data_IF_525773257339
#
_entry.id   IF_525773257339
#
_cell.length_a   1.000
_cell.length_b   1.000
_cell.length_c   1.000
_cell.angle_alpha   90.00
_cell.angle_beta   90.00
_cell.angle_gamma   90.00
#
_symmetry.space_group_name_H-M   'P 1'
#
loop_
_entity.id
_entity.type
_entity.pdbx_description
1 polymer ?
#
# COMPACT_ATOMS: atom_id res chain seq x y z
N UNK A 1 -9.17 5.38 14.45
CA UNK A 1 -9.02 5.15 12.84
C UNK A 1 -9.86 4.64 12.18
N UNK A 2 -9.55 4.81 10.77
CA UNK A 2 -10.78 4.33 9.75
C UNK A 2 -9.97 3.79 8.53
N UNK A 3 -10.29 2.08 8.44
CA UNK A 3 -9.44 1.71 7.70
C UNK A 3 -10.30 1.52 6.47
N UNK A 4 -9.70 1.26 4.73
CA UNK A 4 -10.65 0.60 3.60
C UNK A 4 -11.21 -0.21 4.38
N UNK A 5 -12.80 -0.46 3.45
CA UNK A 5 -13.33 -1.75 3.92
C UNK A 5 -12.73 -2.85 3.27
N UNK A 6 -12.47 -4.00 4.00
CA UNK A 6 -12.68 -5.41 4.19
C UNK A 6 -13.38 -6.01 3.23
N UNK A 7 -13.09 -7.02 2.63
CA UNK A 7 -13.41 -7.69 1.20
C UNK A 7 -15.20 -7.93 1.97
N UNK A 8 -15.59 -8.44 3.33
CA UNK A 8 -16.83 -8.68 3.72
C UNK A 8 -17.61 -7.12 4.26
N UNK A 9 -16.46 -6.46 4.20
CA UNK A 9 -17.61 -5.26 4.32
C UNK A 9 -17.71 -4.70 3.11
N UNK A 10 -17.13 -4.25 2.54
CA UNK A 10 -16.96 -4.38 0.97
C UNK A 10 -18.38 -5.00 0.25
N UNK A 11 -18.67 -6.23 0.59
CA UNK A 11 -19.73 -6.95 0.19
C UNK A 11 -21.23 -6.83 0.77
N UNK A 12 -20.85 -6.21 2.06
CA UNK A 12 -22.07 -5.97 2.83
C UNK A 12 -22.34 -4.10 2.31
N UNK A 13 -21.39 -3.33 2.21
CA UNK A 13 -21.74 -1.57 1.40
C UNK A 13 -22.51 -2.07 -0.27
N UNK A 14 -21.91 -3.03 -0.87
CA UNK A 14 -22.27 -3.06 -2.23
C UNK A 14 -23.62 -3.51 -1.95
N UNK A 15 -24.56 -4.21 -1.03
CA UNK A 15 -25.20 -4.65 -0.56
C UNK A 15 -26.32 -3.60 -0.43
N UNK A 16 -25.70 -2.38 0.46
CA UNK A 16 -26.55 -1.37 0.57
C UNK A 16 -26.66 -0.09 -0.22
N UNK A 17 -25.78 0.00 -1.74
CA UNK A 17 -25.79 0.84 -2.84
C UNK A 17 -25.60 0.57 -3.92
N UNK A 18 -25.50 -0.68 -3.93
CA UNK A 18 -25.40 -1.30 -5.63
C UNK A 18 -26.01 -2.84 -5.43
N UNK A 19 -25.92 -3.28 -6.88
CA UNK A 19 -26.27 -4.34 -6.99
C UNK A 19 -25.32 -5.11 -6.55
N UNK A 20 -25.31 -6.53 -5.86
CA UNK A 20 -24.31 -7.55 -5.70
C UNK A 20 -24.57 -8.64 -6.71
N UNK A 21 -23.38 -8.77 -7.25
CA UNK A 21 -23.06 -9.65 -8.36
C UNK A 21 -22.16 -11.13 -7.87
N UNK A 22 -22.19 -11.93 -8.54
CA UNK A 22 -21.64 -13.36 -7.81
C UNK A 22 -20.67 -13.04 -7.16
N UNK A 23 -20.20 -13.68 -6.33
CA UNK A 23 -18.77 -13.49 -5.34
C UNK A 23 -17.76 -13.50 -5.83
N UNK A 24 -17.65 -13.84 -7.16
CA UNK A 24 -15.69 -14.14 -7.72
C UNK A 24 -16.09 -12.80 -8.43
N UNK A 25 -16.98 -12.22 -9.25
CA UNK A 25 -17.21 -10.84 -9.71
C UNK A 25 -16.74 -9.84 -8.88
N UNK A 26 -17.23 -9.87 -7.52
CA UNK A 26 -17.24 -9.26 -6.66
C UNK A 26 -15.81 -8.94 -6.52
N UNK A 27 -15.34 -10.08 -6.08
CA UNK A 27 -13.96 -10.19 -5.52
C UNK A 27 -12.78 -9.75 -6.70
N UNK A 28 -12.95 -9.93 -7.70
CA UNK A 28 -12.24 -9.45 -8.93
C UNK A 28 -12.66 -8.33 -8.79
N UNK A 29 -13.75 -7.50 -9.08
CA UNK A 29 -13.92 -5.80 -8.50
C UNK A 29 -13.25 -5.10 -7.49
N UNK A 30 -13.15 -5.75 -6.45
CA UNK A 30 -12.69 -5.44 -5.14
C UNK A 30 -11.24 -5.41 -5.34
N UNK A 31 -10.38 -6.21 -5.80
CA UNK A 31 -9.41 -6.22 -6.53
C UNK A 31 -8.45 -5.48 -7.30
N UNK A 32 -9.73 -4.46 -8.21
CA UNK A 32 -9.62 -3.24 -9.15
C UNK A 32 -9.43 -2.10 -8.32
N UNK A 33 -11.09 -1.93 -7.60
CA UNK A 33 -11.32 -0.83 -7.09
C UNK A 33 -10.87 -0.67 -5.51
N UNK A 34 -10.30 -1.48 -5.02
CA UNK A 34 -9.75 -1.63 -4.20
C UNK A 34 -10.87 -1.17 -2.99
N UNK A 35 -10.98 -1.08 -1.64
CA UNK A 35 -11.86 -1.04 -0.11
C UNK A 35 -12.47 0.45 0.38
N UNK A 36 -11.98 1.62 -0.98
CA UNK A 36 -12.32 3.10 -0.40
C UNK A 36 -13.95 3.15 -0.53
N UNK A 37 -14.30 3.81 0.66
CA UNK A 37 -16.19 3.36 0.39
C UNK A 37 -16.64 4.55 -0.82
N UNK A 38 -16.11 5.56 -1.26
CA UNK A 38 -16.03 6.72 -1.80
C UNK A 38 -16.32 6.15 -3.36
N UNK A 39 -15.40 5.00 -4.07
CA UNK A 39 -15.59 4.02 -5.51
C UNK A 39 -16.48 3.46 -5.63
N UNK A 40 -17.66 3.28 -3.79
CA UNK A 40 -18.41 2.07 -4.29
C UNK A 40 -19.84 2.72 -4.15
N UNK A 41 -19.98 3.81 -3.85
CA UNK A 41 -21.55 4.65 -3.56
C UNK A 41 -22.37 4.68 -4.78
N UNK A 42 -21.42 4.99 -5.97
CA UNK A 42 -22.39 4.87 -6.93
C UNK A 42 -21.72 3.70 -8.38
N UNK A 43 -22.45 3.51 -9.27
CA UNK A 43 -21.64 3.12 -10.52
C UNK A 43 -20.30 3.60 -11.21
N UNK A 44 -19.01 3.53 -11.30
CA UNK A 44 -18.35 4.30 -11.60
C UNK A 44 -17.44 3.32 -12.48
N UNK A 45 -16.74 4.53 -13.46
CA UNK A 45 -15.36 3.43 -14.54
C UNK A 45 -14.69 3.08 -13.51
N UNK A 46 -13.20 2.49 -13.93
CA UNK A 46 -12.30 2.26 -13.21
C UNK A 46 -11.80 3.76 -13.14
N UNK A 47 -11.21 4.58 -14.59
CA UNK A 47 -10.75 5.47 -14.75
C UNK A 47 -11.27 6.72 -13.69
N UNK A 48 -12.40 6.88 -13.40
CA UNK A 48 -12.88 7.45 -12.42
C UNK A 48 -12.77 7.03 -10.78
N UNK A 49 -13.07 5.67 -10.98
CA UNK A 49 -12.58 5.67 -9.23
C UNK A 49 -10.94 5.78 -8.81
N UNK A 50 -10.15 6.13 -10.21
CA UNK A 50 -8.76 6.13 -9.62
C UNK A 50 -8.65 7.30 -9.77
N UNK A 51 -8.95 8.29 -10.81
CA UNK A 51 -9.30 9.33 -10.19
C UNK A 51 -9.48 10.00 -8.63
N UNK A 52 -10.66 9.70 -7.84
CA UNK A 52 -10.80 10.10 -6.71
C UNK A 52 -10.23 9.46 -5.20
N UNK A 53 -9.22 8.24 -6.25
CA UNK A 53 -8.71 7.50 -4.74
C UNK A 53 -7.40 8.14 -5.30
N UNK A 54 -6.72 8.41 -6.64
CA UNK A 54 -5.81 9.50 -6.97
C UNK A 54 -5.40 11.04 -5.86
N UNK A 55 -6.75 11.93 -5.57
CA UNK A 55 -7.41 12.50 -5.16
C UNK A 55 -7.10 12.55 -3.60
N UNK A 56 -7.54 11.17 -2.81
CA UNK A 56 -7.57 10.77 -1.66
C UNK A 56 -6.03 10.93 -1.18
N UNK A 57 -5.14 9.94 -2.08
CA UNK A 57 -3.62 10.44 -2.39
C UNK A 57 -2.79 11.47 -2.14
N UNK A 58 -3.18 12.04 -3.00
CA UNK A 58 -2.49 13.57 -3.11
C UNK A 58 -2.78 14.34 -1.93
N UNK A 59 -4.01 14.39 -1.34
CA UNK A 59 -4.27 14.86 0.10
C UNK A 59 -3.70 14.53 1.10
N UNK A 60 -3.63 13.31 0.94
CA UNK A 60 -2.73 12.35 2.33
C UNK A 60 -1.34 13.26 2.10
N UNK A 61 -0.58 12.51 1.42
CA UNK A 61 0.70 13.03 1.30
C UNK A 61 1.05 14.52 1.24
N UNK A 62 0.20 15.38 0.12
CA UNK A 62 0.50 16.78 0.61
C UNK A 62 0.22 17.05 2.27
N UNK A 63 -0.61 17.26 2.82
CA UNK A 63 -1.73 17.45 3.84
C UNK A 63 -0.62 17.06 4.87
N UNK A 64 -0.97 15.49 5.08
CA UNK A 64 -0.60 14.63 6.03
C UNK A 64 1.29 14.23 6.44
N UNK A 65 1.95 14.66 4.93
CA UNK A 65 3.21 14.31 5.14
C UNK A 65 4.29 15.29 5.02
N UNK A 66 3.94 16.00 3.27
CA UNK A 66 4.79 17.08 3.21
C UNK A 66 4.29 18.27 3.99
N UNK A 67 3.11 18.83 4.10
CA UNK A 67 3.07 20.21 5.05
C UNK A 67 2.99 19.73 6.39
N UNK A 68 2.60 18.38 7.05
CA UNK A 68 2.59 18.56 8.32
C UNK A 68 4.14 18.47 8.89
N UNK A 69 5.73 17.77 8.04
CA UNK A 69 6.26 17.40 8.37
C UNK A 69 7.90 18.11 7.53
N UNK A 70 7.08 19.28 7.02
CA UNK A 70 7.85 20.48 6.35
C UNK A 70 8.89 19.89 5.10
N UNK A 71 8.11 18.72 4.25
CA UNK A 71 8.94 17.80 3.40
C UNK A 71 9.60 19.42 2.31
N UNK A 72 10.57 19.22 2.02
CA UNK A 72 11.39 20.20 1.62
C UNK A 72 11.67 19.65 -0.30
N UNK A 73 11.91 18.32 -0.03
CA UNK A 73 12.35 17.48 -1.36
C UNK A 73 11.10 16.63 -1.50
N UNK A 74 10.12 17.16 -2.20
CA UNK A 74 8.72 16.37 -2.53
C UNK A 74 8.94 15.33 -3.52
N UNK A 75 9.42 15.76 -4.64
CA UNK A 75 10.12 14.72 -5.69
C UNK A 75 10.91 13.06 -5.20
N UNK A 76 11.82 13.42 -3.87
CA UNK A 76 12.22 12.41 -3.80
C UNK A 76 11.45 11.69 -2.95
N UNK A 77 10.14 12.46 -1.80
CA UNK A 77 9.53 11.47 -1.79
C UNK A 77 8.67 10.52 -2.83
N UNK A 78 7.71 11.29 -3.43
CA UNK A 78 7.21 10.71 -4.56
C UNK A 78 8.17 9.29 -5.25
N UNK A 79 9.22 9.30 -5.72
CA UNK A 79 9.72 8.56 -6.45
C UNK A 79 9.83 7.12 -5.02
N UNK A 80 10.08 7.46 -4.17
CA UNK A 80 10.46 6.41 -2.90
C UNK A 80 8.70 6.06 -2.60
N UNK A 81 7.78 6.42 -2.61
CA UNK A 81 6.32 6.30 -2.76
C UNK A 81 6.15 5.24 -3.79
N UNK A 82 6.72 5.65 -5.33
CA UNK A 82 6.68 4.86 -6.68
C UNK A 82 7.35 3.48 -6.35
N UNK A 83 8.86 3.61 -6.15
CA UNK A 83 9.56 2.47 -5.34
C UNK A 83 8.98 1.65 -4.53
N UNK A 84 8.41 1.88 -2.92
CA UNK A 84 7.86 0.90 -2.49
C UNK A 84 6.41 0.78 -2.81
N UNK A 85 5.63 1.54 -4.01
CA UNK A 85 4.25 0.65 -4.21
C UNK A 85 4.54 -0.55 -5.18
N UNK A 86 5.77 -0.20 -6.12
CA UNK A 86 5.92 -1.01 -7.51
C UNK A 86 6.68 -2.54 -6.91
N UNK A 87 6.79 -2.43 -5.54
CA UNK A 87 7.46 -3.69 -4.38
C UNK A 87 6.48 -3.87 -3.69
N UNK A 88 5.52 -3.54 -3.44
CA UNK A 88 4.90 -4.17 -2.49
C UNK A 88 4.80 -5.96 -2.13
N UNK A 89 4.71 -6.68 -1.07
CA UNK A 89 4.82 -8.04 -1.02
C UNK A 89 6.02 -8.37 -0.97
N UNK A 90 7.01 -7.71 -1.88
CA UNK A 90 8.67 -8.13 -2.18
C UNK A 90 9.26 -7.74 -1.14
N UNK A 91 10.54 -8.12 -0.64
CA UNK A 91 11.09 -7.81 0.79
C UNK A 91 11.80 -6.30 0.31
N UNK A 92 12.54 -5.71 0.15
CA UNK A 92 13.67 -4.54 -0.17
C UNK A 92 13.83 -4.06 1.64
N UNK A 93 15.07 -3.23 0.98
CA UNK A 93 15.56 -2.48 2.10
C UNK A 93 15.80 -1.00 2.27
N UNK A 94 15.85 0.29 2.90
CA UNK A 94 16.46 1.55 2.66
C UNK A 94 17.84 1.56 1.75
N UNK A 95 18.34 0.61 2.21
CA UNK A 95 19.80 0.23 0.81
C UNK A 95 19.46 0.05 -0.77
N UNK A 96 18.20 -0.79 -0.84
CA UNK A 96 17.72 -1.26 -2.25
C UNK A 96 17.10 0.01 -2.65
N UNK A 97 16.18 0.96 -1.94
CA UNK A 97 15.84 2.49 -2.31
C UNK A 97 16.87 3.40 -2.87
N UNK A 98 17.57 3.74 -2.01
CA UNK A 98 19.33 4.20 -2.48
C UNK A 98 20.11 3.89 -3.42
N UNK A 99 20.27 2.68 -3.73
CA UNK A 99 20.86 1.89 -5.32
C UNK A 99 20.23 2.74 -6.02
N UNK A 100 18.42 2.36 -6.22
CA UNK A 100 17.33 2.67 -6.79
C UNK A 100 17.79 3.89 -7.57
N UNK A 101 17.61 4.90 -6.77
CA UNK A 101 17.80 6.44 -6.65
C UNK A 101 18.98 7.02 -7.84
N UNK A 102 20.26 5.85 -6.89
CA UNK A 102 21.25 6.23 -7.45
C UNK A 102 21.62 5.88 -8.60
N UNK A 103 21.25 4.86 -9.24
CA UNK A 103 20.85 4.44 -10.73
C UNK A 103 20.32 5.48 -11.65
N UNK A 104 19.22 6.17 -11.06
CA UNK A 104 18.42 7.96 -11.65
C UNK A 104 19.71 8.85 -11.57
N UNK A 105 21.02 9.03 -11.21
CA UNK A 105 21.92 10.19 -11.01
C UNK A 105 21.17 11.05 -9.78
N UNK A 106 20.19 10.32 -8.72
CA UNK A 106 19.89 10.64 -7.61
C UNK A 106 20.43 10.60 -6.14
N UNK A 107 21.14 11.64 -5.53
CA UNK A 107 21.68 11.13 -3.92
C UNK A 107 20.58 11.19 -3.06
N UNK A 108 20.50 10.55 -2.22
CA UNK A 108 19.57 10.47 -1.22
C UNK A 108 20.77 9.72 0.09
N UNK A 109 20.42 9.80 1.66
CA UNK A 109 21.10 9.21 2.31
C UNK A 109 19.80 8.03 3.02
N UNK A 110 20.75 6.94 3.36
CA UNK A 110 19.67 5.71 3.79
C UNK A 110 18.56 6.10 4.99
N UNK A 111 19.45 6.96 6.20
CA UNK A 111 18.19 7.85 6.86
C UNK A 111 17.59 8.45 6.23
N UNK A 112 17.23 9.05 5.19
CA UNK A 112 16.35 9.92 4.69
C UNK A 112 15.20 9.50 4.19
N UNK A 113 15.65 8.11 3.97
CA UNK A 113 14.83 6.73 3.41
C UNK A 113 14.11 6.38 4.16
N UNK A 114 14.44 6.24 5.32
CA UNK A 114 13.71 5.46 6.71
C UNK A 114 12.89 6.26 7.07
N UNK A 115 13.07 7.37 7.14
CA UNK A 115 12.46 8.76 7.37
C UNK A 115 10.99 9.39 6.64
N UNK A 116 11.41 9.17 5.70
CA UNK A 116 10.01 9.15 4.41
C UNK A 116 9.10 7.34 4.49
N UNK A 117 9.98 6.53 4.80
CA UNK A 117 8.88 5.35 4.87
C UNK A 117 7.83 5.26 6.46
N UNK A 118 9.20 5.53 7.28
CA UNK A 118 8.38 6.45 9.13
C UNK A 118 6.82 7.07 8.67
N UNK A 119 7.10 7.98 7.66
CA UNK A 119 5.63 8.80 7.96
C UNK A 119 4.92 8.49 6.67
N UNK A 120 5.15 7.70 5.54
CA UNK A 120 4.55 7.03 5.26
C UNK A 120 3.07 5.52 5.97
N UNK A 121 3.89 5.33 7.06
CA UNK A 121 3.33 4.36 7.64
C UNK A 121 2.52 4.98 9.04
N UNK A 122 2.92 6.12 9.67
CA UNK A 122 2.03 7.20 10.35
C UNK A 122 1.09 7.60 9.35
N UNK A 123 0.73 8.07 8.52
CA UNK A 123 0.47 8.52 7.42
C UNK A 123 -0.76 7.26 7.15
N UNK A 124 -0.53 6.09 7.63
CA UNK A 124 -1.48 5.30 6.79
C UNK A 124 -1.46 4.74 5.53
N UNK A 125 -0.90 4.77 5.03
CA UNK A 125 -0.37 4.67 3.40
C UNK A 125 0.41 3.59 3.53
N UNK A 126 1.68 3.20 4.05
CA UNK A 126 1.97 1.88 4.21
C UNK A 126 1.72 1.20 5.47
N UNK A 127 2.10 0.04 5.65
CA UNK A 127 1.84 -0.54 6.75
C UNK A 127 3.37 -1.81 6.44
N UNK A 128 4.16 -1.83 7.41
CA UNK A 128 5.99 -2.27 8.13
C UNK A 128 5.20 -3.56 8.51
N UNK A 129 5.61 -5.00 7.62
CA UNK A 129 5.99 -5.84 8.09
C UNK A 129 7.48 -6.73 8.50
N UNK A 130 7.83 -6.89 9.80
CA UNK A 130 9.04 -7.15 9.91
C UNK A 130 9.60 -8.17 9.57
N UNK A 131 11.13 -8.35 9.50
CA UNK A 131 11.36 -9.73 9.18
C UNK A 131 11.96 -10.28 10.69
N UNK A 132 11.27 -11.82 10.68
CA UNK A 132 11.35 -12.28 11.90
C UNK A 132 12.23 -13.59 11.57
N UNK A 133 14.03 -13.55 12.43
CA UNK A 133 14.01 -15.21 12.42
C UNK A 133 13.67 -16.33 12.85
N UNK A 134 12.97 -17.24 12.46
CA UNK A 134 12.19 -18.51 13.18
C UNK A 134 13.53 -19.08 14.21
N UNK A 135 14.67 -19.81 13.48
CA UNK A 135 15.24 -19.90 14.19
C UNK A 135 16.17 -18.95 15.89
N UNK A 136 15.86 -17.63 15.61
CA UNK A 136 16.02 -16.84 16.55
C UNK A 136 15.44 -16.20 17.49
N UNK A 137 14.57 -16.22 17.13
CA UNK A 137 13.66 -15.38 17.50
C UNK A 137 13.62 -13.86 17.12
N UNK A 138 14.83 -13.24 16.80
CA UNK A 138 15.31 -11.78 16.55
C UNK A 138 14.45 -11.22 15.18
N UNK A 139 13.67 -9.71 15.50
CA UNK A 139 13.52 -9.23 14.42
C UNK A 139 14.37 -8.58 14.05
N UNK A 140 14.48 -9.01 12.65
CA UNK A 140 15.91 -8.66 11.60
C UNK A 140 15.16 -6.94 11.07
N UNK A 141 16.46 -5.98 11.23
CA UNK A 141 16.13 -4.97 10.79
C UNK A 141 16.19 -4.87 9.03
N UNK A 142 16.17 -5.57 8.35
CA UNK A 142 16.72 -5.53 6.97
C UNK A 142 15.55 -6.74 6.32
N UNK A 143 15.40 -6.09 4.85
CA UNK A 143 14.75 -7.11 4.17
C UNK A 143 13.41 -7.29 4.11
N UNK A 144 12.37 -5.69 4.75
CA UNK A 144 11.28 -5.66 5.37
C UNK A 144 10.20 -6.34 4.03
N UNK A 145 9.33 -6.60 4.25
CA UNK A 145 7.98 -5.96 3.47
C UNK A 145 7.41 -4.75 3.68
N UNK A 146 6.72 -4.45 2.91
CA UNK A 146 5.61 -3.41 2.82
C UNK A 146 4.53 -3.65 2.20
N UNK A 147 3.16 -2.96 2.58
CA UNK A 147 2.08 -3.74 1.97
C UNK A 147 1.46 -2.18 2.03
N UNK A 148 0.48 -1.87 1.79
CA UNK A 148 -0.23 -0.79 1.42
C UNK A 148 -1.70 -0.89 2.29
N UNK A 149 -2.21 0.50 2.83
CA UNK A 149 -4.00 0.28 3.43
C UNK A 149 -4.38 0.00 2.69
N UNK A 150 -4.75 0.20 1.11
CA UNK A 150 -5.75 -0.16 -0.19
C UNK A 150 -4.71 -0.52 -1.36
N UNK A 151 -5.35 -1.08 -2.11
CA UNK A 151 -4.92 -1.51 -3.05
C UNK A 151 -4.95 -0.74 -4.20
N UNK A 152 -6.11 0.43 -4.18
CA UNK A 152 -6.28 0.92 -5.00
C UNK A 152 -5.28 2.27 -5.34
N UNK A 153 -4.41 2.53 -4.35
CA UNK A 153 -3.87 3.32 -4.37
C UNK A 153 -2.12 2.84 -5.12
N UNK A 154 -1.50 1.80 -5.25
CA UNK A 154 -0.69 1.44 -6.58
C UNK A 154 -1.28 1.61 -7.62
N UNK A 155 -2.72 1.03 -7.72
CA UNK A 155 -3.36 1.18 -9.27
C UNK A 155 -3.36 2.44 -10.29
N UNK A 156 -4.02 3.38 -8.83
CA UNK A 156 -4.55 4.76 -8.80
C UNK A 156 -2.83 5.26 -9.60
N UNK A 157 -2.07 5.23 -9.10
CA UNK A 157 -0.59 5.78 -8.76
C UNK A 157 0.75 5.52 -9.83
N UNK A 158 0.31 3.99 -10.46
CA UNK A 158 1.23 3.26 -11.50
C UNK A 158 0.45 2.82 -12.45
N UNK A 159 -0.81 2.96 -12.09
CA UNK A 159 -1.64 2.33 -13.44
C UNK A 159 -1.86 0.10 -12.85
N UNK A 160 -3.26 0.43 -13.33
CA UNK A 160 -3.59 -1.22 -13.58
C UNK A 160 -2.90 -2.26 -14.08
N UNK A 161 -1.96 -3.28 -13.20
CA UNK A 161 -1.72 -4.36 -14.04
C UNK A 161 -2.26 -5.49 -13.91
N UNK A 162 -2.24 -6.75 -14.54
CA UNK A 162 -2.80 -7.88 -14.53
C UNK A 162 -1.85 -8.44 -13.67
N UNK A 163 -0.28 -8.63 -14.31
CA UNK A 163 1.10 -9.13 -13.60
C UNK A 163 1.07 -8.95 -12.45
N UNK A 164 0.31 -8.03 -11.70
CA UNK A 164 0.25 -7.20 -10.38
C UNK A 164 -0.72 -9.01 -9.49
N UNK A 165 -1.33 -8.81 -9.79
CA UNK A 165 -2.45 -9.96 -9.31
C UNK A 165 -2.06 -10.86 -7.84
N UNK A 166 -0.92 -11.18 -7.85
CA UNK A 166 -0.35 -12.11 -6.90
C UNK A 166 -0.09 -11.25 -5.76
N UNK A 167 0.70 -9.78 -6.06
CA UNK A 167 0.93 -8.78 -5.04
C UNK A 167 -0.31 -8.23 -4.71
N UNK A 168 -1.19 -8.11 -4.90
CA UNK A 168 -2.77 -7.55 -4.65
C UNK A 168 -3.08 -8.85 -3.67
N UNK A 169 -3.02 -9.77 -3.99
CA UNK A 169 -3.67 -11.02 -3.32
C UNK A 169 -3.15 -10.89 -1.93
N UNK A 170 -1.78 -10.56 -1.94
CA UNK A 170 -0.57 -10.85 -0.76
C UNK A 170 -0.88 -10.05 0.12
N UNK A 171 -1.10 -8.53 -0.38
CA UNK A 171 -1.46 -7.78 0.14
C UNK A 171 -3.24 -7.31 0.89
N UNK A 172 -4.06 -8.19 0.06
CA UNK A 172 -5.24 -8.42 0.78
C UNK A 172 -5.59 -9.37 1.70
N UNK A 173 -4.49 -10.28 1.70
CA UNK A 173 -4.39 -11.46 2.62
C UNK A 173 -3.92 -10.98 4.16
N UNK A 174 -2.52 -9.98 3.89
CA UNK A 174 -1.66 -9.62 4.85
C UNK A 174 -2.73 -8.35 5.91
N UNK A 175 -3.70 -7.88 5.27
CA UNK A 175 -4.67 -6.63 5.77
C UNK A 175 -5.80 -7.69 6.72
N UNK A 176 -6.04 -8.87 5.80
CA UNK A 176 -7.29 -9.32 6.45
C UNK A 176 -6.95 -10.09 7.98
N UNK A 177 -5.37 -10.55 7.99
CA UNK A 177 -4.55 -10.88 8.93
C UNK A 177 -4.65 -9.91 10.35
N UNK A 178 -4.25 -8.40 9.83
CA UNK A 178 -4.15 -7.90 10.49
C UNK A 178 -5.63 -7.40 10.77
N UNK A 179 -6.15 -7.25 10.39
CA UNK A 179 -7.95 -7.05 11.03
C UNK A 179 -8.46 -8.16 11.76
N UNK A 180 -7.92 -9.69 11.68
CA UNK A 180 -8.68 -10.37 12.76
C UNK A 180 -7.32 -10.20 14.18
N UNK A 181 -6.38 -9.42 14.44
CA UNK A 181 -5.71 -9.11 15.33
C UNK A 181 -3.87 -10.27 14.88
N UNK A 182 -4.12 -10.55 14.10
CA UNK A 182 -2.71 -11.77 14.01
C UNK A 182 -1.37 -10.51 13.73
N UNK A 183 -0.23 -10.77 14.77
CA UNK A 183 1.13 -10.35 14.05
C UNK A 183 1.40 -11.02 13.15
N UNK A 184 1.90 -10.13 12.23
CA UNK A 184 2.07 -10.91 11.07
C UNK A 184 3.93 -10.51 10.73
N UNK A 185 4.79 -11.55 10.23
CA UNK A 185 5.91 -11.50 10.02
C UNK A 185 6.01 -12.13 8.86
N UNK A 186 7.72 -11.04 8.24
CA UNK A 186 8.35 -12.05 7.18
C UNK A 186 9.37 -13.19 7.69
N UNK A 187 8.77 -14.51 7.57
CA UNK A 187 9.44 -15.73 7.76
C UNK A 187 10.84 -15.84 6.82
N UNK A 188 12.05 -16.41 7.44
CA UNK A 188 12.81 -16.70 6.98
C UNK A 188 13.26 -18.26 7.00
N UNK A 189 12.86 -19.44 6.19
CA UNK A 189 13.39 -20.94 5.86
C UNK A 189 14.52 -20.80 5.53
N UNK A 190 16.01 -21.03 6.38
CA UNK A 190 17.19 -21.17 5.88
C UNK A 190 16.85 -22.78 5.46
#
# INVERSE_FOLDING_TARGET
RVDPLSFAEYLEFRKAYGELQDLSKEFLRYIEYGGFPAVHLKPLTLDEAYTIVKDIYNTTIFTDIVKRNQIRKVDQLERIVKYAFDNIGNTFSANSIKGFLKSQSRSIDVETVYNYLSKLESAYILHRCSRQDLQGREILKTQEKFYLADNAFKHAVLGYKHADISQTLENIVYLELRRRGYDVYVGKLD
#
